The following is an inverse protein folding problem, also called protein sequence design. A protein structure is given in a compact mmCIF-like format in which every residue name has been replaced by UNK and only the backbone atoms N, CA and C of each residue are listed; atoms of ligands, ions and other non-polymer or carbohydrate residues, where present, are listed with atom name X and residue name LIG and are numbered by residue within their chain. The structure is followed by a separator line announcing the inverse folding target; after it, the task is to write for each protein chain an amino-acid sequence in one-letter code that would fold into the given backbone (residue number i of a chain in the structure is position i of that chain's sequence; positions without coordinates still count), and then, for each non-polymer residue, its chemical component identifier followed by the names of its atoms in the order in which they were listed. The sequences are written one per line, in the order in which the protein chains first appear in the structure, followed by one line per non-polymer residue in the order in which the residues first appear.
data_IF_685592016309
#
_entry.id   IF_685592016309
#
_cell.length_a   1.000
_cell.length_b   1.000
_cell.length_c   1.000
_cell.angle_alpha   90.00
_cell.angle_beta   90.00
_cell.angle_gamma   90.00
#
_symmetry.space_group_name_H-M   'P 1'
#
loop_
_entity.id
_entity.type
_entity.pdbx_description
1 polymer ?
#
# COMPACT_ATOMS: atom_id res chain seq x y z
N UNK A 1 -12.50 -14.43 -2.27
CA UNK A 1 -12.16 -13.25 -3.27
C UNK A 1 -13.83 -12.51 -3.19
N UNK A 2 -14.79 -13.06 -3.82
CA UNK A 2 -15.72 -12.19 -3.63
C UNK A 2 -16.26 -11.08 -2.23
N UNK A 3 -15.49 -11.42 -1.53
CA UNK A 3 -15.69 -10.41 0.36
C UNK A 3 -14.45 -9.34 0.34
N UNK A 4 -13.63 -9.57 -0.46
CA UNK A 4 -12.22 -8.43 -0.64
C UNK A 4 -12.37 -7.26 -0.99
N UNK A 5 -12.71 -6.62 0.32
CA UNK A 5 -12.54 -5.12 -0.03
C UNK A 5 -11.20 -4.41 0.24
N UNK A 6 -11.04 -4.97 1.01
CA UNK A 6 -9.09 -4.01 0.97
C UNK A 6 -8.34 -5.16 0.53
N UNK A 7 -6.78 -3.84 0.49
CA UNK A 7 -5.29 -4.46 0.57
C UNK A 7 -4.86 -4.42 1.46
N UNK A 8 -4.51 -5.09 2.53
CA UNK A 8 -3.76 -4.71 3.98
C UNK A 8 -2.29 -4.83 3.39
N UNK A 9 -1.63 -3.89 3.82
CA UNK A 9 0.08 -3.73 3.72
C UNK A 9 0.73 -3.48 4.62
N UNK A 10 1.88 -4.64 4.94
CA UNK A 10 2.90 -4.35 6.01
C UNK A 10 4.39 -4.70 5.46
N UNK A 11 4.95 -3.49 5.01
CA UNK A 11 6.35 -3.66 4.17
C UNK A 11 7.08 -2.58 5.21
N UNK A 12 7.98 -3.48 5.23
CA UNK A 12 9.75 -2.96 5.72
C UNK A 12 10.20 -2.13 5.14
N UNK A 13 10.09 -0.55 5.20
CA UNK A 13 10.82 0.63 4.38
C UNK A 13 12.27 0.98 4.24
N UNK A 14 13.04 0.34 3.52
CA UNK A 14 14.68 0.62 2.95
C UNK A 14 15.13 1.74 3.16
N UNK A 15 14.41 3.08 2.28
CA UNK A 15 14.61 4.68 2.51
C UNK A 15 13.59 5.39 2.19
N UNK A 16 12.95 6.08 3.61
CA UNK A 16 12.12 6.66 3.92
C UNK A 16 12.48 8.27 3.37
N UNK A 17 13.75 8.63 3.04
CA UNK A 17 13.89 10.08 1.94
C UNK A 17 13.29 9.91 0.64
N UNK A 18 12.82 8.24 0.18
CA UNK A 18 12.00 8.49 -0.88
C UNK A 18 10.71 9.04 -1.44
N UNK A 19 10.54 9.13 0.15
CA UNK A 19 9.40 9.77 -0.43
C UNK A 19 9.04 11.56 0.77
N UNK A 20 7.44 12.18 0.16
CA UNK A 20 7.69 13.34 0.42
C UNK A 20 6.15 13.33 1.35
N UNK A 21 5.57 14.00 2.13
CA UNK A 21 4.54 14.14 2.91
C UNK A 21 4.28 15.88 3.15
N UNK A 22 3.20 16.37 2.30
CA UNK A 22 2.83 17.50 2.07
C UNK A 22 4.13 18.33 1.90
N UNK A 23 4.90 17.91 0.68
CA UNK A 23 6.05 18.88 0.03
C UNK A 23 7.49 18.84 1.03
N UNK A 24 7.05 18.22 1.80
CA UNK A 24 8.14 17.99 2.88
C UNK A 24 9.30 16.32 2.29
N UNK A 25 10.30 16.46 2.62
CA UNK A 25 11.06 14.68 2.80
C UNK A 25 10.94 14.56 3.41
N UNK A 26 10.63 12.67 3.58
CA UNK A 26 9.90 12.25 4.99
C UNK A 26 11.72 11.57 5.40
N UNK A 27 12.73 12.52 5.75
CA UNK A 27 13.93 11.93 5.73
C UNK A 27 13.94 10.53 6.38
N UNK A 28 13.41 10.54 7.46
CA UNK A 28 13.08 9.60 8.65
C UNK A 28 11.70 8.70 8.90
N UNK A 29 10.83 8.58 7.82
CA UNK A 29 9.50 8.38 7.64
C UNK A 29 8.76 8.72 8.79
N UNK A 30 9.07 9.94 9.51
CA UNK A 30 8.42 10.59 11.22
C UNK A 30 7.04 10.92 10.53
N UNK A 31 7.03 11.39 9.36
CA UNK A 31 6.00 12.66 8.78
C UNK A 31 4.75 11.93 8.08
N UNK A 32 4.58 10.21 7.34
CA UNK A 32 3.95 9.91 6.72
C UNK A 32 3.09 8.65 7.60
N UNK A 33 2.04 9.13 7.31
CA UNK A 33 0.71 8.41 8.03
C UNK A 33 1.26 6.76 7.85
N UNK A 34 1.00 5.91 8.82
CA UNK A 34 0.88 4.41 8.68
C UNK A 34 2.36 3.57 9.10
N UNK A 35 3.29 4.69 9.54
CA UNK A 35 4.56 3.87 9.90
C UNK A 35 4.39 3.59 11.30
N UNK A 36 4.78 2.25 11.31
CA UNK A 36 4.99 1.31 12.32
C UNK A 36 6.41 0.67 12.57
N UNK A 37 7.31 1.47 13.69
CA UNK A 37 8.78 1.18 13.69
C UNK A 37 9.61 1.54 12.20
N UNK A 38 9.66 -0.07 11.47
CA UNK A 38 10.59 -0.06 10.13
C UNK A 38 9.44 -0.28 8.93
N UNK A 39 8.25 -0.87 9.26
CA UNK A 39 6.87 -1.15 8.43
C UNK A 39 6.55 0.50 8.19
N UNK A 40 6.09 0.19 6.82
CA UNK A 40 5.03 0.95 6.62
C UNK A 40 3.43 0.28 6.42
N UNK A 41 2.63 -0.10 7.21
CA UNK A 41 1.27 0.24 7.58
C UNK A 41 0.16 0.16 6.88
N UNK A 42 -0.24 0.33 6.42
CA UNK A 42 -2.00 0.99 5.60
C UNK A 42 -3.05 -0.30 5.28
N UNK A 43 -4.10 0.06 4.65
CA UNK A 43 -5.29 -0.62 4.18
C UNK A 43 -5.65 0.38 3.03
N UNK A 44 -5.98 -0.18 2.19
CA UNK A 44 -6.45 0.54 0.51
C UNK A 44 -7.32 -0.19 0.19
N UNK A 45 -8.75 0.84 0.14
CA UNK A 45 -9.95 0.39 -0.33
C UNK A 45 -9.92 -0.04 -1.87
N UNK A 46 -10.27 -1.02 -1.77
CA UNK A 46 -9.87 -1.55 -4.19
C UNK A 46 -10.95 -1.26 -4.64
N UNK A 47 -11.77 -0.59 -4.18
CA UNK A 47 -13.23 -0.15 -4.88
C UNK A 47 -12.85 1.03 -5.62
N UNK A 48 -12.45 2.40 -4.43
CA UNK A 48 -12.21 3.34 -4.79
C UNK A 48 -11.11 4.09 -5.01
N UNK A 49 -10.36 3.42 -4.28
CA UNK A 49 -8.20 3.65 -4.04
C UNK A 49 -7.98 4.24 -2.76
N UNK A 50 -8.64 4.25 -1.84
CA UNK A 50 -8.64 5.16 -0.46
C UNK A 50 -7.88 4.21 0.43
N UNK A 51 -7.22 5.23 0.35
CA UNK A 51 -6.64 4.75 2.15
C UNK A 51 -7.14 4.89 3.18
N UNK A 52 -7.16 3.72 4.01
CA UNK A 52 -8.36 4.15 5.46
C UNK A 52 -7.15 4.75 6.11
N UNK A 53 -7.94 5.61 6.47
CA UNK A 53 -8.03 6.38 8.01
C UNK A 53 -6.50 7.81 7.87
N UNK A 54 -6.62 7.97 6.03
CA UNK A 54 -5.42 8.80 6.29
C UNK A 54 -5.79 10.27 6.52
N UNK A 55 -4.90 10.79 7.50
CA UNK A 55 -5.06 12.24 7.65
C UNK A 55 -5.50 13.15 6.98
N UNK A 56 -6.84 14.11 7.46
CA UNK A 56 -7.12 15.01 6.67
C UNK A 56 -6.07 16.53 6.56
N UNK A 57 -5.80 16.70 5.61
CA UNK A 57 -5.05 17.87 4.83
C UNK A 57 -3.91 17.58 4.63
N UNK A 58 -3.31 15.66 4.47
CA UNK A 58 -2.35 15.28 4.43
C UNK A 58 -2.14 14.47 3.01
N UNK A 59 -1.04 15.16 2.03
CA UNK A 59 -0.86 14.41 1.08
C UNK A 59 0.45 13.81 1.10
N UNK A 60 0.68 12.69 -0.06
CA UNK A 60 2.04 12.12 0.62
C UNK A 60 2.33 11.87 -1.33
N UNK A 61 3.78 11.68 -1.89
CA UNK A 61 4.17 11.32 -2.77
C UNK A 61 5.20 9.59 -2.51
N UNK A 62 5.04 9.10 -2.65
CA UNK A 62 5.70 7.89 -2.48
C UNK A 62 6.33 6.64 -3.51
N UNK A 63 7.55 6.72 -2.49
CA UNK A 63 8.85 5.72 -3.88
C UNK A 63 9.69 4.57 -3.07
N UNK A 64 8.44 4.04 -2.33
CA UNK A 64 9.39 2.88 -1.17
C UNK A 64 9.74 1.81 -2.00
N UNK A 65 11.41 1.72 -1.65
CA UNK A 65 12.03 -0.04 -1.61
C UNK A 65 12.06 -0.77 -0.54
N UNK A 66 11.13 -1.99 -1.19
CA UNK A 66 10.66 -3.02 -0.51
C UNK A 66 11.78 -4.01 0.18
N UNK A 67 12.75 -4.55 0.75
CA UNK A 67 13.65 -4.98 0.29
C UNK A 67 13.62 -6.29 1.10
N UNK A 68 13.30 -6.53 2.14
CA UNK A 68 13.39 -7.79 2.80
C UNK A 68 12.35 -8.36 3.01
N UNK A 69 10.98 -7.77 3.82
CA UNK A 69 9.87 -8.23 4.56
C UNK A 69 8.52 -7.33 3.99
N UNK A 70 8.36 -7.65 2.76
CA UNK A 70 6.56 -6.83 2.48
C UNK A 70 5.61 -8.30 2.39
N UNK A 71 4.55 -8.05 3.02
CA UNK A 71 3.80 -8.85 3.80
C UNK A 71 2.12 -8.48 3.08
N UNK A 72 1.61 -8.79 2.32
CA UNK A 72 0.34 -8.30 1.65
C UNK A 72 -1.13 -9.42 1.82
N UNK A 73 -2.62 -8.49 2.38
CA UNK A 73 -3.64 -9.17 2.19
C UNK A 73 -4.67 -8.65 1.62
N UNK A 74 -5.53 -9.70 1.15
CA UNK A 74 -6.79 -9.11 0.75
C UNK A 74 -7.39 -9.31 2.09
N UNK A 75 -8.32 -8.24 2.39
CA UNK A 75 -9.46 -8.25 4.06
C UNK A 75 -10.61 -7.53 3.70
N UNK A 76 -11.62 -8.16 4.30
CA UNK A 76 -12.80 -7.59 3.96
C UNK A 76 -12.95 -5.81 4.86
N UNK A 77 -14.34 -5.42 4.95
CA UNK A 77 -14.74 -4.49 5.27
C UNK A 77 -14.27 -3.89 6.47
N UNK A 78 -14.24 -5.01 8.05
CA UNK A 78 -14.32 -5.05 8.79
C UNK A 78 -12.75 -5.14 9.45
N UNK A 79 -11.80 -5.86 8.27
CA UNK A 79 -10.23 -6.01 8.06
C UNK A 79 -9.82 -7.54 8.85
N UNK A 80 -10.62 -8.08 8.52
CA UNK A 80 -10.42 -9.87 8.63
C UNK A 80 -9.99 -10.34 7.65
N UNK A 81 -8.17 -10.35 7.80
CA UNK A 81 -7.78 -11.23 6.52
C UNK A 81 -8.27 -12.24 5.94
N UNK A 82 -8.51 -12.41 4.27
CA UNK A 82 -9.09 -13.31 3.98
C UNK A 82 -7.98 -14.12 3.00
N UNK A 83 -7.27 -13.74 2.53
CA UNK A 83 -5.78 -14.30 1.48
C UNK A 83 -4.84 -13.56 2.05
N UNK A 84 -3.52 -14.24 1.55
CA UNK A 84 -2.23 -13.84 1.43
C UNK A 84 -1.69 -13.87 0.16
N UNK A 85 -0.74 -12.83 -0.02
CA UNK A 85 -0.34 -12.50 -1.21
C UNK A 85 0.49 -13.94 -1.76
N UNK A 86 0.25 -14.57 -2.72
CA UNK A 86 1.54 -15.65 -2.62
C UNK A 86 2.97 -15.37 -3.97
N UNK A 87 3.06 -14.21 -4.14
CA UNK A 87 4.38 -13.47 -4.77
C UNK A 87 5.46 -13.22 -3.72
N UNK A 88 6.38 -13.34 -4.12
CA UNK A 88 7.62 -12.61 -4.04
C UNK A 88 8.07 -11.37 -3.76
N UNK A 89 7.49 -10.54 -4.87
CA UNK A 89 7.91 -9.53 -5.14
C UNK A 89 6.24 -9.02 -4.62
N UNK A 90 6.74 -7.39 -4.31
CA UNK A 90 5.34 -6.22 -4.44
C UNK A 90 4.32 -6.63 -5.22
N UNK A 91 2.95 -6.33 -4.91
CA UNK A 91 1.78 -7.13 -6.43
C UNK A 91 1.66 -5.29 -7.26
N UNK A 92 2.56 -5.14 -7.85
CA UNK A 92 2.44 -3.80 -8.33
C UNK A 92 0.89 -3.60 -8.81
N UNK A 93 -0.02 -3.90 -9.01
CA UNK A 93 -1.39 -3.79 -10.25
C UNK A 93 -1.91 -3.43 -8.88
N UNK A 94 -1.37 -3.43 -7.55
CA UNK A 94 -2.24 -2.64 -5.96
C UNK A 94 -1.70 -1.63 -5.83
N UNK A 95 -0.50 -1.92 -5.66
CA UNK A 95 0.69 -0.74 -4.90
C UNK A 95 2.03 0.15 -5.51
N UNK A 96 1.71 0.11 -7.37
CA UNK A 96 1.77 1.16 -7.83
C UNK A 96 1.40 1.81 -9.27
N UNK A 97 0.68 2.83 -8.55
CA UNK A 97 -0.48 3.87 -9.49
C UNK A 97 0.80 5.00 -9.91
N UNK A 98 0.83 5.18 -11.08
CA UNK A 98 1.81 6.34 -11.28
C UNK A 98 3.20 5.96 -11.92
N UNK A 99 3.60 4.50 -11.58
CA UNK A 99 5.01 4.13 -12.49
C UNK A 99 5.06 2.80 -12.71
N UNK A 100 5.69 2.15 -13.15
CA UNK A 100 6.47 0.64 -12.39
C UNK A 100 7.27 -0.03 -11.32
N UNK A 101 6.86 -0.67 -10.65
CA UNK A 101 7.66 -0.77 -9.46
C UNK A 101 8.75 -1.68 -9.67
N UNK A 102 8.75 -2.43 -10.56
CA UNK A 102 10.16 -3.23 -10.73
C UNK A 102 10.45 -4.22 -9.69
N UNK A 103 8.90 -4.80 -9.42
CA UNK A 103 9.26 -5.98 -8.43
C UNK A 103 9.70 -5.52 -6.55
N UNK A 104 9.97 -4.71 -6.26
CA UNK A 104 10.73 -4.05 -5.24
C UNK A 104 10.21 -2.85 -5.02
N UNK A 105 9.66 -2.08 -5.24
CA UNK A 105 9.42 -0.98 -5.15
C UNK A 105 7.27 -0.38 -4.70
N UNK A 106 7.09 -0.09 -4.03
CA UNK A 106 5.91 0.67 -3.97
C UNK A 106 5.58 2.02 -4.47
N UNK A 107 5.03 2.53 -5.32
CA UNK A 107 5.24 3.60 -5.62
C UNK A 107 3.84 4.24 -5.93
N UNK A 108 3.36 5.39 -4.88
CA UNK A 108 2.44 6.08 -5.73
C UNK A 108 1.67 7.28 -4.95
N UNK A 109 1.05 8.43 -5.64
CA UNK A 109 0.72 9.63 -4.80
C UNK A 109 -0.31 9.57 -4.07
N UNK A 110 -0.76 9.88 -2.84
CA UNK A 110 -1.91 9.68 -2.65
C UNK A 110 -2.61 11.51 -2.18
N UNK A 111 -3.60 11.58 -2.37
CA UNK A 111 -3.97 12.86 -2.19
C UNK A 111 -4.80 13.31 -1.14
N UNK A 112 -4.46 14.54 -1.04
CA UNK A 112 -5.69 14.84 0.30
C UNK A 112 -6.74 14.13 0.61
N UNK A 113 -7.26 13.95 1.68
CA UNK A 113 -8.55 12.64 1.52
C UNK A 113 -8.38 11.16 1.74
N UNK A 114 -6.95 10.75 0.99
CA UNK A 114 -6.40 9.57 0.92
C UNK A 114 -6.90 9.14 -0.35
N UNK A 115 -7.45 9.39 -1.59
CA UNK A 115 -7.37 9.07 -2.37
C UNK A 115 -6.23 8.97 -3.93
N UNK A 116 -5.36 7.80 -3.77
CA UNK A 116 -4.59 7.37 -4.66
C UNK A 116 -4.91 8.06 -6.24
N UNK A 117 -3.81 9.04 -6.45
CA UNK A 117 -3.80 9.71 -7.65
C UNK A 117 -3.43 8.67 -8.63
N UNK A 118 -4.32 8.48 -9.81
CA UNK A 118 -4.32 7.36 -10.93
C UNK A 118 -4.57 6.33 -10.32
N UNK A 119 -5.47 6.01 -9.47
CA UNK A 119 -5.77 4.78 -8.71
C UNK A 119 -6.23 3.95 -10.27
N UNK A 120 -5.90 2.93 -10.56
CA UNK A 120 -6.67 1.52 -11.29
C UNK A 120 -7.22 0.70 -10.80
N UNK A 121 -8.56 0.23 -10.03
CA UNK A 121 -8.71 -1.12 -9.41
C UNK A 121 -8.37 -1.88 -10.23
N UNK A 122 -7.31 -2.97 -9.24
CA UNK A 122 -6.74 -4.20 -9.89
C UNK A 122 -7.54 -5.13 -9.78
N UNK A 123 -7.47 -5.94 -10.81
CA UNK A 123 -7.81 -6.94 -10.81
C UNK A 123 -7.98 -8.46 -9.81
N UNK A 124 -8.07 -8.82 -9.33
CA UNK A 124 -7.94 -9.56 -8.57
C UNK A 124 -7.96 -11.53 -8.74
N UNK A 125 -6.83 -11.45 -9.35
CA UNK A 125 -6.38 -13.37 -10.26
C UNK A 125 -6.41 -14.24 -8.67
N UNK A 126 -7.04 -15.11 -8.49
CA UNK A 126 -7.53 -16.26 -7.25
C UNK A 126 -5.74 -17.18 -7.31
N UNK A 127 -5.50 -17.17 -8.64
CA UNK A 127 -4.13 -17.18 -8.56
C UNK A 127 -3.13 -17.49 -7.71
N UNK A 128 -2.61 -16.19 -7.83
CA UNK A 128 -1.81 -15.44 -7.27
C UNK A 128 -2.00 -15.33 -5.62
N UNK A 129 -2.71 -15.66 -5.09
CA UNK A 129 -3.58 -15.11 -3.28
C UNK A 129 -3.86 -16.51 -2.94
N UNK A 130 -2.96 -16.69 -1.55
CA UNK A 130 -3.24 -18.24 -0.61
C UNK A 130 -4.63 -17.83 0.56
N UNK A 131 -5.64 -18.55 0.34
CA UNK A 131 -6.77 -18.35 0.64
C UNK A 131 -6.93 -18.75 2.34
N UNK A 132 -6.48 -17.71 3.33
CA UNK A 132 -6.52 -18.25 4.98
C UNK A 132 -7.73 -19.07 5.30
N UNK A 133 -7.33 -20.36 6.07
CA UNK A 133 -8.53 -20.74 6.67
C UNK A 133 -9.40 -20.48 7.58
#
# INVERSE_FOLDING_TARGET
MENATRIEVEAEVRYWEDASVNGVEDTDGTLIYGRDVDQWKISIDLTDGIVIGWPEGMEADIHYKVCDQGEYWLTDDAGNRLAKWGGHYVPNEFLCHGDEGYGDYIIMSVAIGGGIVGYQQPEIDPARWVVLP
#
